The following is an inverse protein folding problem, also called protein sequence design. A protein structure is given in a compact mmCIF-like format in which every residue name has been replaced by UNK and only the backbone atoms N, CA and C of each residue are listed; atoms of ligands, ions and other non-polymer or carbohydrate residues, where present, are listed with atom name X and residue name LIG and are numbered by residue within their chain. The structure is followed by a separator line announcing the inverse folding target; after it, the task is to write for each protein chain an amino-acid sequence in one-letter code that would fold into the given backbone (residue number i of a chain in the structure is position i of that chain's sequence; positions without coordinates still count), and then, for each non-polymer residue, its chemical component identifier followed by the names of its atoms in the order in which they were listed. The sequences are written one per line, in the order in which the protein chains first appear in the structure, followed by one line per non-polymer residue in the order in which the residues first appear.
data_IF_402936810191
#
_entry.id   IF_402936810191
#
_cell.length_a   1.000
_cell.length_b   1.000
_cell.length_c   1.000
_cell.angle_alpha   90.00
_cell.angle_beta   90.00
_cell.angle_gamma   90.00
#
_symmetry.space_group_name_H-M   'P 1'
#
loop_
_entity.id
_entity.type
_entity.pdbx_description
1 polymer ?
#
# COMPACT_ATOMS: atom_id res chain seq x y z
N UNK A 1 -16.08 -11.98 -41.96
CA UNK A 1 -15.28 -11.67 -41.00
C UNK A 1 -15.58 -11.57 -40.00
N UNK A 2 -15.27 -11.52 -38.75
CA UNK A 2 -15.40 -10.98 -37.37
C UNK A 2 -15.06 -9.29 -37.66
N UNK A 3 -15.89 -8.66 -36.57
CA UNK A 3 -15.44 -7.61 -36.67
C UNK A 3 -14.18 -7.25 -35.30
N UNK A 4 -13.14 -6.63 -35.88
CA UNK A 4 -11.53 -6.29 -35.51
C UNK A 4 -12.36 -5.00 -34.16
N UNK A 5 -12.45 -6.09 -32.72
CA UNK A 5 -12.57 -5.85 -31.72
C UNK A 5 -11.51 -5.05 -31.47
N UNK A 6 -11.46 -3.47 -31.33
CA UNK A 6 -10.56 -2.46 -31.27
C UNK A 6 -9.62 -2.86 -30.44
N UNK A 7 -8.40 -2.53 -30.41
CA UNK A 7 -7.17 -3.11 -29.26
C UNK A 7 -7.65 -1.90 -28.52
N UNK A 8 -8.13 -2.40 -26.99
CA UNK A 8 -7.46 -1.47 -25.82
C UNK A 8 -6.89 -0.51 -25.66
N UNK A 9 -7.31 0.67 -25.42
CA UNK A 9 -6.08 1.70 -24.86
C UNK A 9 -4.89 1.22 -24.50
N UNK A 10 -3.52 2.15 -24.38
CA UNK A 10 -2.43 1.51 -23.68
C UNK A 10 -2.82 1.88 -22.10
N UNK A 11 -3.80 2.85 -21.84
CA UNK A 11 -3.54 2.82 -20.52
C UNK A 11 -4.55 2.44 -19.58
N UNK A 12 -5.82 1.20 -20.65
CA UNK A 12 -6.34 0.65 -20.38
C UNK A 12 -5.52 -1.01 -19.90
N UNK A 13 -4.64 -1.76 -20.64
CA UNK A 13 -3.52 -2.29 -20.24
C UNK A 13 -2.79 -2.24 -19.70
N UNK A 14 -2.20 -0.88 -18.91
CA UNK A 14 -1.81 -0.48 -17.52
C UNK A 14 -2.75 -0.61 -16.49
N UNK A 15 -3.55 0.10 -16.79
CA UNK A 15 -4.56 -0.49 -15.47
C UNK A 15 -5.26 -1.94 -15.15
N UNK A 16 -4.71 -2.79 -16.16
CA UNK A 16 -5.20 -4.07 -16.37
C UNK A 16 -3.81 -4.68 -15.32
N UNK A 17 -2.47 -4.39 -15.72
CA UNK A 17 -1.46 -4.43 -14.73
C UNK A 17 -1.25 -4.15 -13.59
N UNK A 18 -2.17 -3.31 -13.41
CA UNK A 18 -1.96 -2.72 -11.74
C UNK A 18 -3.23 -3.80 -11.18
N UNK A 19 -4.24 -4.21 -11.82
CA UNK A 19 -5.22 -4.86 -11.05
C UNK A 19 -6.24 -3.56 -10.94
N UNK A 20 -6.25 -2.41 -11.72
CA UNK A 20 -7.12 -1.33 -11.41
C UNK A 20 -8.65 -1.28 -12.56
N UNK A 21 -8.96 -2.54 -13.00
CA UNK A 21 -9.79 -2.33 -13.74
C UNK A 21 -11.00 -3.20 -13.48
N UNK A 22 -11.87 -2.45 -13.95
CA UNK A 22 -13.55 -3.04 -13.30
C UNK A 22 -13.78 -4.69 -13.86
N UNK A 23 -14.39 -5.61 -13.16
CA UNK A 23 -14.40 -6.65 -13.39
C UNK A 23 -15.22 -7.13 -14.69
N UNK A 24 -16.18 -6.21 -15.34
CA UNK A 24 -16.56 -6.26 -16.75
C UNK A 24 -15.80 -5.77 -17.56
N UNK A 25 -14.45 -5.17 -17.41
CA UNK A 25 -13.32 -4.93 -18.66
C UNK A 25 -12.27 -5.77 -18.53
N UNK A 26 -12.05 -6.52 -17.05
CA UNK A 26 -11.29 -7.08 -16.69
C UNK A 26 -11.41 -8.54 -18.06
N UNK A 27 -12.62 -9.41 -18.13
CA UNK A 27 -13.32 -10.31 -19.28
C UNK A 27 -12.99 -9.99 -20.12
N UNK A 28 -12.97 -8.73 -20.75
CA UNK A 28 -13.43 -7.99 -22.41
C UNK A 28 -11.22 -8.05 -22.59
N UNK A 29 -10.52 -7.41 -21.88
CA UNK A 29 -9.10 -7.01 -22.00
C UNK A 29 -8.72 -8.85 -21.90
N UNK A 30 -9.23 -9.55 -21.27
CA UNK A 30 -7.97 -11.15 -20.99
C UNK A 30 -8.51 -11.82 -22.47
N UNK A 31 -9.82 -11.87 -22.78
CA UNK A 31 -10.17 -12.13 -24.52
C UNK A 31 -9.36 -11.82 -25.41
N UNK A 32 -9.08 -10.51 -25.46
CA UNK A 32 -8.49 -9.84 -26.63
C UNK A 32 -7.09 -10.27 -26.48
N UNK A 33 -6.17 -10.54 -25.49
CA UNK A 33 -4.66 -10.71 -25.12
C UNK A 33 -4.99 -11.96 -25.31
N UNK A 34 -6.04 -12.81 -25.33
CA UNK A 34 -5.78 -14.43 -26.09
C UNK A 34 -5.73 -14.56 -27.60
N UNK A 35 -5.77 -13.00 -28.14
CA UNK A 35 -5.88 -13.43 -29.82
C UNK A 35 -5.06 -12.15 -30.61
N UNK A 36 -4.61 -11.50 -29.56
CA UNK A 36 -3.80 -9.91 -30.17
C UNK A 36 -2.24 -10.14 -29.63
N UNK A 37 -1.44 -10.77 -30.94
CA UNK A 37 0.23 -10.51 -30.23
C UNK A 37 0.27 -9.31 -29.88
N UNK A 38 -0.36 -8.23 -31.12
CA UNK A 38 0.74 -7.04 -30.53
C UNK A 38 0.35 -6.23 -29.28
N UNK A 39 -1.23 -6.92 -28.45
CA UNK A 39 -1.23 -6.11 -27.19
C UNK A 39 -0.51 -7.22 -26.25
N UNK A 40 -0.53 -8.27 -26.74
CA UNK A 40 1.01 -9.05 -25.92
C UNK A 40 2.09 -8.15 -25.47
N UNK A 41 2.57 -8.37 -26.83
CA UNK A 41 4.34 -7.41 -26.85
C UNK A 41 4.16 -6.01 -26.24
N UNK A 42 3.03 -5.05 -26.29
CA UNK A 42 2.58 -3.95 -25.92
C UNK A 42 3.06 -4.67 -24.49
N UNK A 43 1.96 -5.16 -23.74
CA UNK A 43 2.21 -5.71 -22.47
C UNK A 43 3.53 -5.93 -21.81
N UNK A 44 4.05 -7.09 -22.55
CA UNK A 44 5.63 -7.30 -22.44
C UNK A 44 6.38 -5.91 -22.20
N UNK A 45 5.95 -5.32 -22.89
CA UNK A 45 7.01 -3.58 -22.81
C UNK A 45 7.48 -2.81 -21.71
N UNK A 46 5.47 -2.73 -21.32
CA UNK A 46 5.00 -1.78 -20.12
C UNK A 46 5.58 -2.25 -18.94
N UNK A 47 5.77 -4.21 -18.88
CA UNK A 47 6.27 -4.67 -17.37
C UNK A 47 7.60 -4.73 -17.33
N UNK A 48 8.72 -4.58 -18.65
CA UNK A 48 9.74 -4.06 -18.83
C UNK A 48 9.91 -2.30 -17.91
N UNK A 49 9.18 -1.69 -18.17
CA UNK A 49 9.25 -0.22 -17.71
C UNK A 49 9.07 -0.33 -16.24
N UNK A 50 8.18 -1.15 -15.48
CA UNK A 50 7.84 -1.27 -14.13
C UNK A 50 8.77 -1.95 -13.47
N UNK A 51 9.91 -2.87 -13.91
CA UNK A 51 10.77 -3.38 -13.74
C UNK A 51 12.19 -2.86 -13.40
N UNK A 52 12.75 -1.61 -14.53
CA UNK A 52 13.30 -0.57 -14.45
C UNK A 52 13.22 0.54 -13.26
N UNK A 53 12.29 1.14 -13.41
CA UNK A 53 11.61 1.58 -12.34
C UNK A 53 11.76 0.76 -10.93
N UNK A 54 11.13 -0.21 -10.92
CA UNK A 54 11.39 -1.06 -9.30
C UNK A 54 12.91 -1.05 -8.92
N UNK A 55 13.61 -1.44 -9.88
CA UNK A 55 15.39 -1.23 -9.67
C UNK A 55 16.04 0.06 -9.67
N UNK A 56 15.17 1.15 -10.14
CA UNK A 56 16.01 2.38 -9.49
C UNK A 56 15.55 3.22 -8.33
N UNK A 57 13.79 2.44 -7.85
CA UNK A 57 13.18 2.90 -6.49
C UNK A 57 14.49 2.20 -5.66
N UNK A 58 14.42 0.67 -5.83
CA UNK A 58 15.36 0.21 -5.15
C UNK A 58 17.00 0.80 -4.42
N UNK A 59 17.23 1.01 -5.90
CA UNK A 59 19.00 1.89 -5.55
C UNK A 59 18.73 3.17 -5.02
N UNK A 60 17.63 3.83 -4.61
CA UNK A 60 17.44 5.04 -3.66
C UNK A 60 17.37 4.69 -2.58
N UNK A 61 16.15 3.73 -2.35
CA UNK A 61 16.16 2.94 -1.20
C UNK A 61 17.25 2.38 -0.14
N UNK A 62 18.17 1.58 -0.85
CA UNK A 62 19.50 1.78 -0.30
C UNK A 62 20.26 2.73 0.35
N UNK A 63 20.29 3.86 -0.21
CA UNK A 63 21.15 5.03 0.38
C UNK A 63 21.19 5.83 1.47
N UNK A 64 20.36 4.98 2.59
CA UNK A 64 20.57 5.31 3.32
C UNK A 64 19.60 4.49 4.79
N UNK A 65 19.90 4.82 6.23
CA UNK A 65 19.09 3.62 7.06
C UNK A 65 18.06 4.26 6.86
N UNK A 66 17.03 3.40 6.47
CA UNK A 66 15.29 3.07 6.27
C UNK A 66 14.66 3.19 7.42
N UNK A 67 14.32 4.81 8.51
CA UNK A 67 13.34 4.59 9.80
C UNK A 67 12.28 3.09 9.52
N UNK A 68 11.91 3.48 8.22
CA UNK A 68 10.28 2.54 7.76
C UNK A 68 10.72 1.22 8.11
N UNK A 69 12.17 0.29 7.23
CA UNK A 69 12.75 -0.68 7.51
C UNK A 69 13.13 -1.36 9.19
N UNK A 70 13.08 -0.30 10.05
CA UNK A 70 12.88 -0.72 11.58
C UNK A 70 11.97 -0.96 11.99
N UNK A 71 10.68 -0.34 11.76
CA UNK A 71 9.09 -0.57 11.81
C UNK A 71 8.75 -1.65 11.38
N UNK A 72 8.84 -2.09 10.15
CA UNK A 72 8.72 -3.27 9.71
C UNK A 72 9.34 -4.78 10.20
N UNK A 73 10.71 -4.28 10.64
CA UNK A 73 11.44 -5.47 11.20
C UNK A 73 10.77 -5.72 12.47
N UNK A 74 10.60 -4.70 13.87
CA UNK A 74 9.83 -5.06 15.02
C UNK A 74 8.39 -5.28 14.62
N UNK A 75 7.81 -4.79 13.84
CA UNK A 75 6.62 -5.66 13.60
C UNK A 75 6.18 -7.17 13.02
N UNK A 76 7.62 -7.79 12.15
CA UNK A 76 7.92 -8.72 11.58
C UNK A 76 7.94 -10.07 12.87
N UNK A 77 8.79 -9.13 13.68
CA UNK A 77 9.22 -10.09 15.19
C UNK A 77 7.46 -10.28 15.86
N UNK A 78 7.10 -9.29 16.18
CA UNK A 78 5.69 -9.20 17.13
C UNK A 78 4.77 -10.19 16.34
N UNK A 79 4.91 -10.56 15.54
CA UNK A 79 3.68 -11.10 14.43
C UNK A 79 4.18 -12.84 14.34
N UNK A 80 5.53 -12.90 14.45
CA UNK A 80 6.09 -14.16 14.34
C UNK A 80 5.89 -14.71 16.19
N UNK A 81 6.17 -13.91 16.79
CA UNK A 81 6.04 -14.07 18.21
C UNK A 81 4.51 -14.43 18.87
N UNK A 82 3.94 -13.81 17.55
CA UNK A 82 2.21 -13.97 18.33
C UNK A 82 1.79 -15.41 18.28
N UNK A 83 1.64 -16.23 19.76
CA UNK A 83 1.36 -17.68 19.70
C UNK A 83 -0.11 -17.77 19.13
N UNK A 84 -0.06 -18.71 17.84
CA UNK A 84 -1.44 -18.89 17.46
C UNK A 84 -2.17 -19.21 18.28
N UNK A 85 -3.67 -19.04 18.20
CA UNK A 85 -4.87 -19.52 19.42
C UNK A 85 -4.76 -20.99 20.00
N UNK A 86 -4.43 -21.86 18.52
CA UNK A 86 -4.11 -22.97 18.90
C UNK A 86 -3.47 -23.60 19.21
N UNK A 87 -2.18 -22.92 19.84
CA UNK A 87 -1.21 -23.15 21.17
C UNK A 87 -1.61 -22.07 22.90
N UNK A 88 -2.57 -21.98 22.57
CA UNK A 88 -3.00 -21.00 23.92
C UNK A 88 -3.97 -22.34 24.14
N UNK A 89 -4.78 -22.46 23.33
CA UNK A 89 -5.96 -23.80 23.91
C UNK A 89 -5.21 -24.76 25.31
N UNK A 90 -3.93 -25.63 24.53
CA UNK A 90 -3.10 -26.58 25.46
C UNK A 90 -2.28 -26.01 26.51
N UNK A 91 -2.39 -24.28 26.93
CA UNK A 91 -2.00 -24.18 28.52
C UNK A 91 -2.87 -23.70 29.16
N UNK A 92 -4.08 -23.85 28.74
CA UNK A 92 -5.02 -23.40 29.42
C UNK A 92 -6.00 -25.00 30.45
N UNK A 93 -4.64 -26.37 30.37
CA UNK A 93 -5.31 -26.84 30.97
C UNK A 93 -4.54 -27.67 32.62
N UNK A 94 -4.14 -26.83 32.76
CA UNK A 94 -2.74 -27.21 33.80
C UNK A 94 -2.42 -26.38 34.66
N UNK A 95 -3.46 -25.92 36.07
CA UNK A 95 -3.48 -24.99 36.40
C UNK A 95 -4.71 -24.64 37.84
N UNK A 96 -4.80 -26.14 38.60
CA UNK A 96 -4.80 -26.15 39.88
C UNK A 96 -6.04 -24.92 40.53
N UNK A 97 -7.13 -25.36 40.79
CA UNK A 97 -8.52 -25.15 41.62
C UNK A 97 -7.34 -24.88 43.53
N UNK A 98 -7.89 -23.23 43.75
CA UNK A 98 -7.43 -22.66 45.19
C UNK A 98 -8.09 -21.27 44.65
N UNK A 99 -8.79 -21.23 45.94
CA UNK A 99 -9.88 -20.33 46.15
C UNK A 99 -10.02 -18.77 46.01
N UNK A 100 -11.08 -18.79 46.48
CA UNK A 100 -11.84 -17.10 46.01
C UNK A 100 -10.96 -16.39 47.50
N UNK A 101 -10.46 -15.08 46.55
CA UNK A 101 -10.87 -13.35 47.20
C UNK A 101 -11.24 -12.83 46.29
N UNK A 102 -12.22 -11.59 46.99
CA UNK A 102 -13.21 -10.50 46.73
C UNK A 102 -12.19 -9.57 47.67
N UNK A 103 -11.64 -8.19 46.71
CA UNK A 103 -12.38 -6.97 47.52
C UNK A 103 -12.62 -6.44 45.76
N UNK A 104 -13.73 -5.77 46.30
CA UNK A 104 -14.14 -4.56 46.78
C UNK A 104 -12.93 -3.67 46.10
N UNK A 105 -13.27 -2.90 45.48
CA UNK A 105 -14.13 -1.47 45.03
C UNK A 105 -13.46 -0.72 45.43
N UNK A 106 -13.16 0.38 44.75
CA UNK A 106 -13.08 2.01 44.48
C UNK A 106 -12.85 2.74 43.47
N UNK A 107 -13.32 2.56 42.20
CA UNK A 107 -13.49 4.25 42.12
C UNK A 107 -12.76 5.02 41.43
N UNK A 108 -12.49 5.27 40.33
CA UNK A 108 -12.01 6.67 39.31
C UNK A 108 -10.68 7.22 39.03
N UNK A 109 -10.60 8.22 38.54
CA UNK A 109 -11.19 8.30 36.89
C UNK A 109 -9.52 9.65 36.85
N UNK A 110 -9.38 9.23 35.38
CA UNK A 110 -8.39 9.29 34.44
C UNK A 110 -8.06 9.88 33.55
N UNK A 111 -9.24 10.55 33.03
CA UNK A 111 -9.26 10.82 31.38
C UNK A 111 -8.03 11.75 31.21
N UNK A 112 -6.74 11.24 30.73
CA UNK A 112 -5.50 12.20 30.22
C UNK A 112 -6.15 12.75 28.40
N UNK A 113 -6.11 13.64 28.15
CA UNK A 113 -6.37 13.81 26.83
C UNK A 113 -5.43 14.33 26.32
N UNK A 114 -4.44 13.76 24.97
CA UNK A 114 -3.86 14.36 24.23
C UNK A 114 -4.25 15.56 23.80
N UNK A 115 -3.37 16.59 24.20
CA UNK A 115 -3.38 18.20 23.49
C UNK A 115 -2.42 17.81 21.90
N UNK A 116 -3.24 17.85 20.92
CA UNK A 116 -2.90 18.42 19.75
C UNK A 116 -2.80 19.44 19.60
N UNK A 117 -1.51 20.58 18.92
CA UNK A 117 -1.25 22.20 18.85
C UNK A 117 -2.04 21.82 17.18
N UNK A 118 -3.08 22.39 16.72
CA UNK A 118 -3.51 22.45 15.52
C UNK A 118 -2.60 23.75 15.16
N UNK A 119 -2.34 23.69 13.89
CA UNK A 119 -1.51 24.24 13.10
C UNK A 119 -2.17 24.88 11.61
N UNK A 120 -2.74 25.86 11.55
CA UNK A 120 -3.16 25.89 9.80
C UNK A 120 -2.46 27.05 9.29
N UNK A 121 -2.29 26.38 8.06
CA UNK A 121 -2.51 27.83 7.09
C UNK A 121 -0.82 28.51 6.44
N UNK A 122 -0.30 27.87 6.16
CA UNK A 122 1.35 28.69 5.33
C UNK A 122 0.36 29.20 4.09
N UNK A 123 -0.10 30.39 3.97
CA UNK A 123 -0.88 31.06 2.53
C UNK A 123 0.36 31.28 1.65
N UNK A 124 0.71 30.92 0.64
CA UNK A 124 1.39 31.11 -0.56
C UNK A 124 1.04 32.11 -1.16
N UNK A 125 2.14 33.10 -0.96
CA UNK A 125 1.57 34.43 -1.57
C UNK A 125 2.72 33.85 -3.16
N UNK A 126 2.42 33.50 -4.09
CA UNK A 126 2.42 33.34 -5.30
C UNK A 126 2.35 34.78 -6.30
N UNK A 127 3.25 35.62 -5.63
CA UNK A 127 3.14 37.00 -6.78
C UNK A 127 4.59 37.11 -6.95
N UNK A 128 4.46 36.74 -8.29
CA UNK A 128 6.01 36.97 -9.73
C UNK A 128 5.73 37.58 -11.24
N UNK A 129 5.74 38.35 -11.32
CA UNK A 129 5.37 38.53 -12.95
C UNK A 129 6.83 38.17 -13.58
N UNK A 130 6.28 37.49 -14.63
CA UNK A 130 7.31 37.38 -16.49
C UNK A 130 7.76 38.41 -16.88
N UNK A 131 8.99 38.86 -16.95
CA UNK A 131 9.94 39.55 -17.84
C UNK A 131 9.54 39.01 -19.34
N UNK A 132 9.21 40.07 -19.64
CA UNK A 132 9.13 39.91 -21.44
C UNK A 132 10.33 39.82 -22.20
N UNK A 133 10.36 39.16 -23.43
CA UNK A 133 11.85 38.93 -24.29
C UNK A 133 11.88 39.46 -25.40
N UNK A 134 12.60 40.83 -25.37
CA UNK A 134 13.39 41.68 -26.20
C UNK A 134 14.06 41.46 -26.44
N UNK A 135 14.72 40.53 -27.86
CA UNK A 135 16.33 40.81 -28.51
C UNK A 135 15.98 40.87 -29.63
N UNK A 136 16.65 42.13 -30.26
CA UNK A 136 17.19 42.69 -31.74
C UNK A 136 17.07 42.21 -32.68
#
# INVERSE_FOLDING_TARGET
MPPAKQCPSPDDLRSFLLGQVEDADLARIQDHLSSCGSCLELIANLKAEDTLLAAMQAQTRSAGPDPEGSVVEALMDRLIGVPSPASRASQATTGRSGPSQVPAGDAQSGSSQPSTPYAPGLSDTGDRPHPERGVV
#
